data_IF_069840257700
#
_entry.id   IF_069840257700
#
_cell.length_a   1.000
_cell.length_b   1.000
_cell.length_c   1.000
_cell.angle_alpha   90.00
_cell.angle_beta   90.00
_cell.angle_gamma   90.00
#
_symmetry.space_group_name_H-M   'P 1'
#
loop_
_entity.id
_entity.type
_entity.pdbx_description
1 polymer ?
#
# COMPACT_ATOMS: atom_id res chain seq x y z
N UNK A 1 13.06 17.66 -29.04
CA UNK A 1 13.59 18.63 -27.31
C UNK A 1 14.03 16.55 -27.29
N UNK A 2 15.32 16.52 -26.64
CA UNK A 2 15.71 15.36 -26.21
C UNK A 2 15.39 15.42 -24.16
N UNK A 3 14.92 14.93 -23.94
CA UNK A 3 14.00 14.39 -22.68
C UNK A 3 15.05 13.22 -22.26
N UNK A 4 16.11 14.18 -21.20
CA UNK A 4 16.42 13.50 -20.23
C UNK A 4 16.35 12.04 -19.29
N UNK A 5 17.17 11.36 -19.22
CA UNK A 5 16.52 10.14 -18.34
C UNK A 5 16.97 10.11 -17.17
N UNK A 6 15.91 10.10 -15.91
CA UNK A 6 15.91 10.60 -14.77
C UNK A 6 15.51 9.30 -13.98
N UNK A 7 16.57 9.10 -13.20
CA UNK A 7 16.49 8.22 -11.99
C UNK A 7 16.33 8.60 -10.14
N UNK A 8 15.20 8.81 -9.45
CA UNK A 8 16.05 9.34 -8.05
C UNK A 8 14.61 8.26 -7.22
N UNK A 9 15.10 8.56 -5.97
CA UNK A 9 14.34 7.44 -4.62
C UNK A 9 14.15 8.51 -3.82
N UNK A 10 13.32 8.57 -3.29
CA UNK A 10 12.57 9.20 -1.93
C UNK A 10 12.19 8.02 -0.96
N UNK A 11 12.32 8.48 0.14
CA UNK A 11 11.75 7.60 1.49
C UNK A 11 10.63 8.85 2.47
N UNK A 12 10.07 7.81 2.71
CA UNK A 12 9.12 8.31 3.61
C UNK A 12 8.67 7.46 5.31
N UNK A 13 9.42 7.62 6.44
CA UNK A 13 8.48 7.23 7.37
C UNK A 13 7.16 7.74 7.74
N UNK A 14 6.44 6.41 7.55
CA UNK A 14 5.23 6.33 7.95
C UNK A 14 4.59 6.08 9.36
N UNK A 15 5.53 5.41 10.14
CA UNK A 15 5.39 5.44 11.90
C UNK A 15 6.46 5.28 12.23
N UNK A 16 7.27 5.87 13.70
CA UNK A 16 8.09 5.50 14.41
C UNK A 16 7.62 5.76 15.70
N UNK A 17 6.63 4.91 16.30
CA UNK A 17 6.14 4.89 17.11
C UNK A 17 6.21 3.55 18.25
N UNK A 18 5.61 3.40 19.25
CA UNK A 18 5.54 2.28 20.45
C UNK A 18 6.07 1.35 19.90
N UNK A 19 7.68 1.13 19.55
CA UNK A 19 8.28 -0.14 19.33
C UNK A 19 8.28 -0.39 17.61
N UNK A 20 8.04 0.41 16.82
CA UNK A 20 7.80 -0.09 15.61
C UNK A 20 8.04 1.04 14.85
N UNK A 21 8.94 0.35 13.50
CA UNK A 21 9.23 1.34 12.31
C UNK A 21 8.63 1.22 10.88
N UNK A 22 7.88 1.90 10.62
CA UNK A 22 7.12 1.77 9.43
C UNK A 22 7.68 3.02 8.39
N UNK A 23 7.89 2.21 7.14
CA UNK A 23 8.92 3.33 5.91
C UNK A 23 8.11 2.78 4.61
N UNK A 24 8.26 3.61 3.95
CA UNK A 24 8.56 3.38 2.39
C UNK A 24 9.06 3.83 1.19
N UNK A 25 9.94 3.15 0.15
CA UNK A 25 10.80 3.94 -0.98
C UNK A 25 10.08 4.47 -1.91
N UNK A 26 9.66 5.00 -2.56
CA UNK A 26 9.23 5.04 -3.71
C UNK A 26 10.44 5.34 -4.92
N UNK A 27 10.77 4.70 -5.87
CA UNK A 27 12.06 4.31 -6.94
C UNK A 27 10.94 5.12 -8.50
N UNK A 28 11.08 6.50 -8.67
CA UNK A 28 10.80 6.92 -10.00
C UNK A 28 12.20 6.75 -11.07
N UNK A 29 11.31 6.32 -12.29
CA UNK A 29 12.36 5.86 -13.57
C UNK A 29 11.52 6.93 -14.94
N UNK A 30 12.27 7.63 -15.48
CA UNK A 30 12.34 8.02 -16.51
C UNK A 30 13.06 7.90 -17.69
N UNK A 31 12.72 6.35 -18.39
CA UNK A 31 14.32 5.90 -19.66
C UNK A 31 13.59 6.23 -21.03
N UNK A 32 12.79 7.38 -21.23
CA UNK A 32 11.93 7.62 -22.12
C UNK A 32 10.22 7.49 -21.77
N UNK A 33 9.68 7.61 -23.39
CA UNK A 33 8.27 7.25 -23.45
C UNK A 33 7.42 8.92 -23.07
N UNK A 34 6.17 8.47 -23.09
CA UNK A 34 5.63 9.70 -22.33
C UNK A 34 5.43 10.09 -21.45
N UNK A 35 5.94 9.22 -20.36
CA UNK A 35 6.10 9.38 -18.13
C UNK A 35 6.26 8.66 -18.17
N UNK A 36 7.37 8.86 -16.36
CA UNK A 36 8.46 7.76 -16.36
C UNK A 36 7.08 7.00 -15.14
N UNK A 37 7.59 5.90 -14.42
CA UNK A 37 7.34 4.69 -13.65
C UNK A 37 7.97 5.10 -12.34
N UNK A 38 6.61 5.18 -11.22
CA UNK A 38 7.46 4.83 -9.82
C UNK A 38 6.64 3.13 -9.56
N UNK A 39 7.67 2.94 -8.60
CA UNK A 39 7.92 1.84 -8.08
C UNK A 39 7.60 1.77 -6.68
N UNK A 40 6.71 1.58 -5.53
CA UNK A 40 6.81 1.69 -3.66
C UNK A 40 6.97 0.58 -3.90
N UNK A 41 8.23 0.46 -2.74
CA UNK A 41 8.06 -0.91 -1.78
C UNK A 41 8.26 -0.66 -0.60
N UNK A 42 7.99 -1.22 0.46
CA UNK A 42 7.94 -0.77 2.05
C UNK A 42 8.54 -1.90 2.85
N UNK A 43 8.65 -1.36 3.83
CA UNK A 43 9.45 -1.86 5.11
C UNK A 43 8.69 -1.87 6.86
N UNK A 44 8.30 -2.38 7.45
CA UNK A 44 8.08 -2.79 8.67
C UNK A 44 8.68 -3.55 9.77
N UNK A 45 9.44 -2.77 10.62
CA UNK A 45 10.07 -3.77 11.60
C UNK A 45 9.34 -3.04 13.15
N UNK A 46 9.79 -4.58 14.28
CA UNK A 46 9.57 -4.35 15.16
C UNK A 46 10.83 -3.95 15.93
N UNK A 47 11.16 -2.77 16.00
CA UNK A 47 12.55 -2.49 16.87
C UNK A 47 12.62 -2.88 18.58
N UNK A 48 12.25 -3.57 19.03
CA UNK A 48 12.25 -4.32 19.98
C UNK A 48 13.67 -5.38 20.12
N UNK A 49 13.37 -6.00 18.73
CA UNK A 49 14.35 -6.87 18.56
C UNK A 49 14.93 -7.34 17.08
N UNK A 50 14.46 -6.24 16.16
CA UNK A 50 15.38 -5.73 14.81
C UNK A 50 14.50 -6.76 14.04
N UNK A 51 13.31 -7.41 14.28
CA UNK A 51 12.06 -8.10 13.03
C UNK A 51 11.91 -7.14 12.42
N UNK A 52 12.07 -7.71 10.82
CA UNK A 52 11.07 -7.74 10.01
C UNK A 52 9.87 -8.01 9.63
N UNK A 53 8.68 -7.12 10.03
CA UNK A 53 7.63 -8.14 9.81
C UNK A 53 6.81 -8.24 8.19
N UNK A 54 6.18 -9.13 8.25
CA UNK A 54 5.31 -9.67 7.18
C UNK A 54 3.78 -9.03 7.88
N UNK A 55 2.78 -8.66 6.57
CA UNK A 55 1.52 -8.26 7.00
C UNK A 55 0.77 -9.71 7.86
N UNK A 56 1.13 -11.07 7.48
CA UNK A 56 0.30 -11.92 8.64
C UNK A 56 0.80 -11.91 10.29
N UNK A 57 2.17 -11.31 10.65
CA UNK A 57 2.30 -10.99 11.74
C UNK A 57 1.11 -9.79 12.94
N UNK A 58 0.47 -9.03 12.06
CA UNK A 58 -0.36 -8.53 12.83
C UNK A 58 -1.69 -8.89 12.92
N UNK A 59 -1.99 -10.65 12.52
CA UNK A 59 -3.14 -11.21 12.97
C UNK A 59 -3.10 -12.38 13.34
N UNK A 60 -3.89 -13.24 14.40
CA UNK A 60 -4.21 -14.11 14.60
C UNK A 60 -3.33 -15.35 14.22
N UNK A 61 -2.90 -16.05 14.39
CA UNK A 61 -2.80 -17.56 13.65
C UNK A 61 -3.93 -18.15 13.59
N UNK A 62 -4.25 -18.63 12.05
CA UNK A 62 -5.57 -19.11 11.84
C UNK A 62 -6.47 -18.26 10.95
N UNK A 63 -6.12 -17.13 11.16
CA UNK A 63 -7.17 -15.76 10.40
C UNK A 63 -7.00 -16.38 8.81
N UNK A 64 -8.14 -16.19 8.11
CA UNK A 64 -7.90 -15.78 7.20
C UNK A 64 -8.13 -13.92 6.64
N UNK A 65 -7.00 -13.77 7.20
CA UNK A 65 -6.91 -12.11 6.95
C UNK A 65 -6.92 -11.51 5.45
N UNK A 66 -5.88 -12.39 4.66
CA UNK A 66 -6.23 -11.84 2.88
C UNK A 66 -7.62 -12.09 2.49
N UNK A 67 -8.95 -12.58 2.85
CA UNK A 67 -10.28 -12.43 2.27
C UNK A 67 -10.52 -11.61 3.14
N UNK A 68 -10.61 -10.68 4.64
CA UNK A 68 -10.78 -9.65 5.51
C UNK A 68 -10.66 -8.53 4.92
N UNK A 69 -9.22 -8.61 4.22
CA UNK A 69 -8.85 -7.43 3.64
C UNK A 69 -8.99 -6.75 2.80
N UNK A 70 -8.99 -7.69 1.43
CA UNK A 70 -9.91 -7.96 0.57
C UNK A 70 -11.31 -7.20 0.32
N UNK A 71 -12.02 -7.50 1.46
CA UNK A 71 -12.94 -7.49 1.32
C UNK A 71 -13.54 -5.95 1.78
N UNK A 72 -12.22 -5.34 3.04
CA UNK A 72 -12.55 -4.07 3.67
C UNK A 72 -12.32 -3.07 2.23
N UNK A 73 -10.83 -3.68 1.70
CA UNK A 73 -10.92 -2.79 0.25
C UNK A 73 -11.72 -2.13 -0.23
N UNK A 74 -12.37 -3.84 -1.52
CA UNK A 74 -13.44 -3.99 -2.00
C UNK A 74 -14.50 -2.36 -1.70
N UNK A 75 -14.87 -2.67 0.13
CA UNK A 75 -15.64 -1.83 0.18
C UNK A 75 -15.05 -0.18 0.43
N UNK A 76 -14.31 -0.26 0.51
CA UNK A 76 -13.43 0.90 0.49
C UNK A 76 -13.91 1.72 -0.98
N UNK A 77 -12.83 1.11 -1.93
CA UNK A 77 -12.84 1.57 -3.30
C UNK A 77 -13.94 1.85 -3.94
N UNK A 78 -15.28 0.40 -3.49
CA UNK A 78 -16.66 0.83 -3.62
C UNK A 78 -17.21 2.59 -3.10
N UNK A 79 -16.67 3.04 -2.19
CA UNK A 79 -17.53 4.36 -1.74
C UNK A 79 -16.81 5.19 -2.47
N UNK A 80 -15.33 4.76 -2.83
CA UNK A 80 -14.54 6.29 -3.52
C UNK A 80 -15.14 5.96 -5.06
N UNK A 81 -15.10 5.12 -5.82
CA UNK A 81 -16.02 5.05 -6.86
C UNK A 81 -16.78 5.74 -6.87
N UNK A 82 -17.96 6.01 -6.46
CA UNK A 82 -19.33 6.75 -6.28
C UNK A 82 -19.13 7.83 -6.51
N UNK A 83 -18.13 8.47 -6.05
CA UNK A 83 -17.78 9.93 -5.42
C UNK A 83 -16.89 10.43 -7.16
N UNK A 84 -15.95 9.63 -7.18
CA UNK A 84 -14.81 9.83 -8.31
C UNK A 84 -14.85 8.48 -9.44
N UNK A 85 -16.04 8.13 -10.34
CA UNK A 85 -15.69 7.12 -10.91
C UNK A 85 -14.58 6.59 -12.06
N UNK A 86 -13.89 8.08 -12.30
CA UNK A 86 -12.18 8.09 -13.21
C UNK A 86 -11.32 7.39 -12.15
N UNK A 87 -11.44 7.22 -10.98
CA UNK A 87 -10.17 6.59 -9.95
C UNK A 87 -9.73 5.30 -10.11
N UNK A 88 -10.41 4.12 -10.84
CA UNK A 88 -10.64 3.06 -11.04
C UNK A 88 -10.75 2.86 -12.49
N UNK A 89 -10.18 1.39 -12.46
CA UNK A 89 -10.74 0.64 -13.51
C UNK A 89 -11.83 0.16 -14.00
N UNK A 90 -12.63 -0.56 -14.95
CA UNK A 90 -14.06 -0.67 -14.91
C UNK A 90 -13.96 -2.09 -13.77
N UNK A 91 -13.00 -3.11 -14.11
CA UNK A 91 -12.80 -4.24 -13.65
C UNK A 91 -12.19 -4.12 -12.36
N UNK A 92 -12.17 -3.10 -11.79
CA UNK A 92 -11.47 -2.93 -10.38
C UNK A 92 -11.39 -3.57 -9.29
N UNK A 93 -13.04 -4.25 -9.21
CA UNK A 93 -12.82 -5.39 -7.91
C UNK A 93 -12.10 -6.44 -7.95
N UNK A 94 -12.47 -7.12 -9.71
CA UNK A 94 -11.88 -7.96 -9.62
C UNK A 94 -10.40 -8.25 -9.77
N UNK A 95 -9.45 -6.47 -10.13
CA UNK A 95 -8.13 -6.84 -10.01
C UNK A 95 -7.39 -6.11 -8.62
N UNK A 96 -8.44 -6.35 -7.68
CA UNK A 96 -8.16 -6.18 -6.18
C UNK A 96 -7.79 -7.13 -5.47
N UNK A 97 -7.94 -8.35 -6.04
CA UNK A 97 -8.03 -9.31 -5.82
C UNK A 97 -6.62 -10.08 -6.55
N UNK A 98 -6.55 -10.38 -7.85
CA UNK A 98 -5.63 -10.39 -8.46
C UNK A 98 -4.29 -9.35 -8.46
N UNK A 99 -4.10 -8.89 -7.87
CA UNK A 99 -3.12 -8.00 -7.61
C UNK A 99 -2.52 -7.44 -6.58
N UNK A 100 -3.36 -8.26 -5.66
CA UNK A 100 -3.10 -7.90 -3.62
C UNK A 100 -1.87 -8.63 -3.45
N UNK A 101 -1.05 -7.58 -3.41
CA UNK A 101 0.47 -8.12 -2.69
C UNK A 101 0.69 -8.33 -1.13
N UNK A 102 1.04 -9.37 -0.50
CA UNK A 102 0.85 -9.25 0.96
C UNK A 102 2.45 -8.26 1.55
N UNK A 103 3.31 -7.88 0.70
CA UNK A 103 4.75 -7.44 0.73
C UNK A 103 4.31 -5.36 0.57
N UNK A 104 3.01 -5.35 -0.19
CA UNK A 104 2.68 -4.09 -0.41
C UNK A 104 1.55 -3.70 0.64
N UNK A 105 2.61 -3.21 1.94
CA UNK A 105 1.68 -2.81 3.43
C UNK A 105 2.71 -1.69 4.00
N UNK A 106 2.09 -0.45 4.71
CA UNK A 106 2.95 -0.33 5.68
C UNK A 106 2.14 0.27 6.65
N UNK A 107 2.81 0.67 8.03
CA UNK A 107 2.24 1.02 9.59
C UNK A 107 2.27 2.46 9.15
N UNK A 108 0.69 3.33 9.55
CA UNK A 108 0.37 4.65 9.72
C UNK A 108 -0.06 4.68 11.21
N UNK A 109 -0.10 5.65 11.75
CA UNK A 109 -1.24 6.64 13.30
C UNK A 109 -2.02 5.64 13.07
N UNK A 110 -2.82 5.92 11.69
CA UNK A 110 -4.18 5.22 11.72
C UNK A 110 -4.73 3.88 11.41
N UNK A 111 -4.07 2.75 10.87
CA UNK A 111 -3.87 1.71 10.80
C UNK A 111 -2.44 0.88 10.12
N UNK A 112 -3.06 -0.43 9.31
CA UNK A 112 -2.06 -0.80 8.04
C UNK A 112 -2.63 -0.74 6.71
N UNK A 113 -1.92 0.34 6.22
CA UNK A 113 -2.22 0.88 4.88
C UNK A 113 -1.46 0.07 3.57
N UNK A 114 -2.54 -0.58 3.09
CA UNK A 114 -2.29 -1.43 1.98
C UNK A 114 -2.06 -0.18 0.64
N UNK A 115 -1.23 -0.74 -0.21
CA UNK A 115 -0.82 0.06 -1.38
C UNK A 115 -0.73 -0.67 -2.81
N UNK A 116 -1.76 -0.33 -3.50
CA UNK A 116 -1.34 -1.25 -5.52
C UNK A 116 -0.32 0.24 -5.77
N UNK A 117 0.57 -0.83 -7.32
CA UNK A 117 1.25 0.05 -7.50
C UNK A 117 0.56 1.10 -9.11
N UNK A 118 1.22 1.74 -9.61
CA UNK A 118 1.03 1.98 -10.72
C UNK A 118 0.23 1.34 -11.91
N UNK A 119 -1.53 1.57 -12.10
CA UNK A 119 -1.43 0.32 -12.99
C UNK A 119 -2.23 -0.85 -12.52
N UNK A 120 -2.04 -0.93 -11.22
CA UNK A 120 -2.81 -2.24 -10.82
C UNK A 120 -4.23 -2.54 -11.20
N UNK A 121 -4.85 -1.15 -10.20
CA UNK A 121 -5.95 -0.95 -9.86
C UNK A 121 -6.97 0.11 -10.74
N UNK A 122 -6.47 0.75 -11.14
CA UNK A 122 -6.58 2.64 -11.85
C UNK A 122 -5.17 3.04 -12.74
N UNK A 123 -6.03 3.98 -13.56
CA UNK A 123 -5.42 4.70 -14.58
C UNK A 123 -4.12 5.50 -14.05
N UNK A 124 -2.96 5.86 -14.75
CA UNK A 124 -2.05 6.67 -14.31
C UNK A 124 -1.84 7.18 -13.21
N UNK A 125 -3.07 8.37 -13.77
CA UNK A 125 -3.23 9.26 -13.23
C UNK A 125 -4.06 9.29 -11.91
N UNK A 126 -4.45 8.18 -11.28
CA UNK A 126 -4.69 8.18 -10.03
C UNK A 126 -3.21 7.77 -9.13
N UNK A 127 -1.93 7.93 -9.46
CA UNK A 127 -1.11 6.95 -9.24
C UNK A 127 -0.85 5.38 -8.60
N UNK A 128 -0.32 5.86 -7.54
CA UNK A 128 -0.29 4.79 -6.57
C UNK A 128 -1.42 4.77 -5.10
N UNK A 129 -2.04 4.17 -5.12
CA UNK A 129 -3.65 3.51 -4.73
C UNK A 129 -3.46 3.01 -3.12
N UNK A 130 -3.86 3.77 -2.55
CA UNK A 130 -3.65 3.37 -0.87
C UNK A 130 -5.25 3.16 -0.15
N UNK A 131 -5.30 2.07 0.44
CA UNK A 131 -6.67 1.43 1.71
C UNK A 131 -5.83 1.30 2.89
N UNK A 132 -6.06 2.56 3.81
CA UNK A 132 -6.09 2.00 5.49
C UNK A 132 -6.88 1.18 5.89
N UNK A 133 -6.37 -0.04 6.73
CA UNK A 133 -7.33 -0.71 7.33
C UNK A 133 -6.95 -0.64 8.91
N UNK A 134 -8.01 0.07 9.45
CA UNK A 134 -7.76 0.54 10.81
C UNK A 134 -7.50 -0.46 11.83
N UNK A 135 -6.81 -0.34 12.96
CA UNK A 135 -6.67 -1.24 13.86
C UNK A 135 -7.84 -1.63 14.75
N UNK A 136 -8.71 -0.57 14.39
CA UNK A 136 -9.56 -1.20 15.47
C UNK A 136 -10.58 -2.71 15.09
N UNK A 137 -10.17 -2.80 13.40
CA UNK A 137 -10.90 -3.30 12.69
C UNK A 137 -10.52 -4.98 13.28
N UNK A 138 -8.76 -5.08 12.96
CA UNK A 138 -8.20 -6.27 12.82
C UNK A 138 -7.77 -6.32 14.76
N UNK A 139 -8.70 -5.65 15.78
CA UNK A 139 -8.11 -5.71 16.99
C UNK A 139 -6.32 -6.12 17.70
N UNK A 140 -6.02 -5.21 16.68
CA UNK A 140 -4.41 -5.15 16.70
C UNK A 140 -4.10 -3.76 16.75
N UNK A 141 -3.38 -3.51 17.96
CA UNK A 141 -2.81 -2.42 18.07
C UNK A 141 -0.78 -2.04 18.41
N UNK A 142 -0.18 -1.00 17.76
CA UNK A 142 0.93 -0.65 18.08
C UNK A 142 0.94 -0.75 19.77
N UNK A 143 2.33 -1.54 20.42
CA UNK A 143 2.05 -1.17 21.25
C UNK A 143 3.46 -2.14 21.70
N UNK A 144 4.53 -1.46 22.42
CA UNK A 144 5.55 -2.54 23.35
C UNK A 144 4.88 -2.54 24.08
#
# INVERSE_FOLDING_TARGET
>A
PFNIYNAYMVHEITYNENCFLSMYIDKYEYTGGAHGTTERSSYTWELWNGTNLSLRNFFKPGTDYRDFIIEEITRQADRNNRQDPYLYFDDYRSLIIKNFNEDSFYLTPEGITIYYQQYDIGPYVSGIIEFTIPYSLIKWYPNC
#
